data_IF_976105180254
#
_entry.id   IF_976105180254
#
_cell.length_a   1.000
_cell.length_b   1.000
_cell.length_c   1.000
_cell.angle_alpha   90.00
_cell.angle_beta   90.00
_cell.angle_gamma   90.00
#
_symmetry.space_group_name_H-M   'P 1'
#
loop_
_entity.id
_entity.type
_entity.pdbx_description
1 polymer ?
#
# COMPACT_ATOMS: atom_id res chain seq x y z
N UNK A 1 -32.25 -4.93 -4.33
CA UNK A 1 -31.17 -3.82 -5.17
C UNK A 1 -30.61 -3.77 -3.90
N UNK A 2 -31.43 -2.90 -2.59
CA UNK A 2 -29.94 -2.40 -2.16
C UNK A 2 -28.94 -3.66 -1.11
N UNK A 3 -29.47 -4.69 -0.95
CA UNK A 3 -28.58 -5.98 -0.74
C UNK A 3 -27.65 -6.47 -1.69
N UNK A 4 -27.78 -5.96 -2.74
CA UNK A 4 -26.84 -6.03 -3.81
C UNK A 4 -25.44 -5.25 -4.07
N UNK A 5 -26.53 -4.26 -3.66
CA UNK A 5 -25.12 -2.91 -3.39
C UNK A 5 -24.84 -2.80 -2.30
N UNK A 6 -24.53 -2.87 -1.20
CA UNK A 6 -24.13 -3.14 0.06
C UNK A 6 -23.23 -5.01 0.17
N UNK A 7 -23.72 -5.53 -0.04
CA UNK A 7 -22.56 -7.32 -0.83
C UNK A 7 -21.40 -6.00 -1.65
N UNK A 8 -21.60 -6.06 -2.93
CA UNK A 8 -20.62 -5.04 -3.45
C UNK A 8 -19.71 -4.23 -2.74
N UNK A 9 -20.28 -3.28 -2.17
CA UNK A 9 -19.25 -2.86 -1.18
C UNK A 9 -18.19 -3.94 0.00
N UNK A 10 -19.03 -5.13 0.46
CA UNK A 10 -18.54 -5.58 1.58
C UNK A 10 -17.34 -6.89 0.68
N UNK A 11 -17.71 -7.09 -0.39
CA UNK A 11 -16.81 -8.28 -1.11
C UNK A 11 -15.67 -7.60 -2.24
N UNK A 12 -16.26 -6.57 -2.48
CA UNK A 12 -15.45 -5.90 -4.08
C UNK A 12 -14.42 -4.58 -3.29
N UNK A 13 -14.58 -4.42 -2.28
CA UNK A 13 -13.64 -2.88 -1.25
C UNK A 13 -12.94 -3.54 -0.17
N UNK A 14 -11.94 -3.23 0.01
CA UNK A 14 -10.89 -2.22 0.41
C UNK A 14 -10.67 -1.47 1.40
N UNK A 15 -10.33 -0.60 2.28
CA UNK A 15 -9.50 0.18 3.10
C UNK A 15 -8.28 -0.36 3.52
N UNK A 16 -7.20 0.38 3.20
CA UNK A 16 -6.03 0.51 3.78
C UNK A 16 -5.75 1.58 4.11
N UNK A 17 -5.56 2.12 5.55
CA UNK A 17 -5.16 2.91 6.73
C UNK A 17 -3.81 3.11 6.87
N UNK A 18 -3.30 4.14 7.45
CA UNK A 18 -2.02 4.61 7.34
C UNK A 18 -1.45 3.07 7.95
N UNK A 19 -1.24 2.59 9.18
CA UNK A 19 -0.86 1.89 9.95
C UNK A 19 -1.54 0.59 9.71
N UNK A 20 -2.34 -0.01 8.56
CA UNK A 20 -3.30 -0.83 8.85
C UNK A 20 -2.39 -2.04 7.93
N UNK A 21 -3.01 -3.30 8.22
CA UNK A 21 -2.39 -4.24 7.81
C UNK A 21 -3.03 -4.94 6.44
N UNK A 22 -2.86 -4.39 5.17
CA UNK A 22 -3.30 -4.94 4.00
C UNK A 22 -2.57 -6.34 3.56
N UNK A 23 -3.30 -7.73 4.44
CA UNK A 23 -3.40 -8.97 3.84
C UNK A 23 -4.55 -9.74 3.96
N UNK A 24 -5.97 -8.75 3.92
CA UNK A 24 -7.25 -9.42 4.17
C UNK A 24 -7.34 -9.66 2.99
N UNK A 25 -7.20 -10.94 3.08
CA UNK A 25 -8.34 -11.74 1.50
C UNK A 25 -7.04 -12.13 0.55
N UNK A 26 -5.65 -12.03 0.59
CA UNK A 26 -4.36 -12.42 -0.50
C UNK A 26 -4.06 -13.52 0.21
N UNK A 27 -4.14 -14.70 -0.54
CA UNK A 27 -3.74 -16.23 0.06
C UNK A 27 -2.64 -16.34 0.33
N UNK A 28 -1.76 -16.50 1.39
CA UNK A 28 -0.52 -16.15 1.82
C UNK A 28 0.28 -17.92 2.31
N UNK A 29 -0.91 -18.36 1.89
CA UNK A 29 -0.61 -19.88 2.64
C UNK A 29 0.43 -20.93 1.51
N UNK A 30 -0.09 -20.47 0.30
CA UNK A 30 0.73 -20.96 -1.21
C UNK A 30 1.91 -20.77 -0.77
N UNK A 31 2.91 -21.56 -1.11
CA UNK A 31 4.54 -21.42 -1.77
C UNK A 31 4.73 -20.70 -2.53
N UNK A 32 3.65 -20.79 -3.49
CA UNK A 32 3.78 -20.38 -4.96
C UNK A 32 3.16 -18.22 -4.98
N UNK A 33 2.70 -18.70 -3.88
CA UNK A 33 2.43 -16.74 -3.33
C UNK A 33 3.43 -16.00 -2.71
N UNK A 34 4.39 -16.97 -1.65
CA UNK A 34 5.34 -16.49 -1.02
C UNK A 34 6.53 -15.86 -2.13
N UNK A 35 6.78 -17.09 -3.15
CA UNK A 35 7.68 -16.84 -4.34
C UNK A 35 7.25 -15.44 -5.20
N UNK A 36 6.01 -15.48 -5.31
CA UNK A 36 5.73 -13.96 -6.05
C UNK A 36 6.11 -13.04 -5.73
N UNK A 37 5.74 -12.88 -4.43
CA UNK A 37 5.90 -11.83 -3.64
C UNK A 37 7.31 -10.83 -2.78
N UNK A 38 8.14 -12.29 -3.45
CA UNK A 38 9.37 -12.52 -2.84
C UNK A 38 10.27 -11.69 -4.04
N UNK A 39 9.75 -12.43 -5.15
CA UNK A 39 10.10 -11.61 -6.85
C UNK A 39 9.53 -10.64 -7.03
N UNK A 40 8.47 -9.96 -6.54
CA UNK A 40 7.99 -8.46 -6.55
C UNK A 40 8.73 -7.52 -5.81
N UNK A 41 8.81 -7.82 -4.37
CA UNK A 41 9.56 -6.65 -3.42
C UNK A 41 11.20 -6.92 -4.26
N UNK A 42 11.75 -8.12 -4.85
CA UNK A 42 13.06 -7.72 -5.40
C UNK A 42 13.26 -7.23 -6.60
N UNK A 43 12.00 -6.15 -7.19
CA UNK A 43 11.87 -5.53 -8.24
C UNK A 43 12.09 -3.71 -7.35
N UNK A 44 11.56 -3.61 -6.16
CA UNK A 44 11.83 -2.72 -5.52
C UNK A 44 12.72 -1.89 -4.76
N UNK A 45 13.84 -2.67 -5.19
CA UNK A 45 15.23 -2.23 -4.49
C UNK A 45 15.22 -2.57 -3.01
N UNK A 46 14.81 -3.48 -2.68
CA UNK A 46 14.82 -3.76 -1.47
C UNK A 46 15.78 -5.02 -0.53
N UNK A 47 16.43 -5.18 -1.30
CA UNK A 47 17.30 -6.30 -1.53
C UNK A 47 16.97 -7.64 -1.12
N UNK A 48 15.76 -8.04 -1.10
CA UNK A 48 14.97 -8.96 -0.83
C UNK A 48 14.71 -10.08 -1.81
N UNK A 49 15.64 -10.89 -2.22
CA UNK A 49 16.05 -11.64 -3.30
C UNK A 49 14.73 -13.31 -3.01
N UNK A 50 14.47 -13.75 -1.71
CA UNK A 50 13.16 -14.23 -1.57
C UNK A 50 12.73 -14.34 -0.46
N UNK A 51 11.27 -15.12 0.05
CA UNK A 51 10.76 -15.42 1.23
C UNK A 51 10.36 -16.68 1.50
N UNK A 52 10.62 -17.01 2.83
CA UNK A 52 9.99 -18.43 3.06
C UNK A 52 9.88 -18.41 4.76
N UNK A 53 9.00 -19.63 5.37
CA UNK A 53 8.97 -19.99 6.37
C UNK A 53 9.67 -20.68 7.15
N UNK A 54 10.14 -20.27 8.16
CA UNK A 54 11.41 -20.96 9.25
C UNK A 54 10.95 -21.14 10.17
N UNK A 55 11.28 -22.08 10.94
CA UNK A 55 11.07 -22.78 12.38
C UNK A 55 11.30 -21.85 13.16
N UNK A 56 10.52 -21.08 14.05
CA UNK A 56 10.31 -20.00 15.04
C UNK A 56 11.52 -21.17 16.40
N UNK A 57 12.91 -20.59 16.92
CA UNK A 57 13.66 -21.21 17.95
C UNK A 57 13.03 -20.28 19.28
N UNK A 58 13.27 -21.32 20.04
CA UNK A 58 12.98 -20.94 22.12
C UNK A 58 14.50 -20.11 21.87
N UNK A 59 14.10 -18.53 22.33
CA UNK A 59 15.25 -17.74 22.50
C UNK A 59 14.56 -16.61 21.97
N UNK A 60 13.97 -16.75 20.84
CA UNK A 60 13.85 -15.34 19.85
C UNK A 60 12.28 -14.21 20.70
N UNK A 61 11.78 -13.20 20.28
CA UNK A 61 10.93 -12.54 20.19
C UNK A 61 9.60 -13.40 20.15
N UNK A 62 8.47 -13.62 21.26
CA UNK A 62 7.27 -14.03 21.15
C UNK A 62 6.94 -13.65 19.82
N UNK A 63 5.61 -14.72 19.94
CA UNK A 63 4.80 -14.20 18.69
C UNK A 63 3.73 -13.92 19.05
N UNK A 64 3.18 -12.78 18.98
CA UNK A 64 1.47 -11.91 19.98
C UNK A 64 1.08 -12.05 18.48
N UNK A 65 0.21 -12.99 18.75
CA UNK A 65 -1.19 -13.21 17.94
C UNK A 65 -2.33 -11.72 17.95
N UNK A 66 -2.53 -10.61 16.99
CA UNK A 66 -3.38 -9.59 16.82
C UNK A 66 -4.82 -10.26 16.74
N UNK A 67 -5.79 -9.45 17.37
CA UNK A 67 -7.31 -10.13 17.10
C UNK A 67 -7.61 -10.50 15.74
N UNK A 68 -8.67 -11.00 15.47
CA UNK A 68 -9.26 -11.36 13.90
C UNK A 68 -8.20 -11.53 12.86
N UNK A 69 -6.83 -11.85 13.18
CA UNK A 69 -6.03 -12.03 12.03
C UNK A 69 -5.96 -13.15 11.35
N UNK A 70 -6.61 -14.40 10.80
CA UNK A 70 -6.51 -14.79 9.80
C UNK A 70 -6.56 -14.15 8.00
N UNK A 71 -5.71 -14.77 7.92
CA UNK A 71 -5.92 -14.18 6.21
C UNK A 71 -6.68 -14.88 5.67
N UNK A 72 -7.56 -16.17 5.87
CA UNK A 72 -8.79 -16.37 6.10
C UNK A 72 -8.91 -17.37 7.15
N UNK A 73 -10.37 -17.70 7.31
CA UNK A 73 -11.25 -18.47 8.23
C UNK A 73 -10.52 -19.65 8.49
N UNK A 74 -10.34 -20.21 7.52
CA UNK A 74 -9.18 -21.60 7.21
C UNK A 74 -7.57 -21.67 7.49
N UNK A 75 -7.15 -20.34 7.10
CA UNK A 75 -5.36 -20.55 6.99
C UNK A 75 -4.76 -20.72 8.39
N UNK A 76 -3.80 -21.25 7.99
CA UNK A 76 -2.76 -21.60 9.31
C UNK A 76 -1.97 -20.46 9.71
N UNK A 77 -1.80 -19.67 8.78
CA UNK A 77 -1.13 -18.03 8.92
C UNK A 77 -1.93 -17.26 9.68
N UNK A 78 -1.48 -17.11 10.78
CA UNK A 78 -1.51 -15.30 11.80
C UNK A 78 -1.04 -14.32 11.79
N UNK A 79 -1.26 -13.00 11.91
CA UNK A 79 -0.59 -12.05 11.64
C UNK A 79 -0.36 -11.31 13.07
N UNK A 80 0.73 -11.21 13.62
CA UNK A 80 1.01 -10.44 14.53
C UNK A 80 1.14 -8.98 14.08
N UNK A 81 1.51 -8.13 14.89
CA UNK A 81 1.64 -6.78 14.84
C UNK A 81 2.36 -6.30 13.76
N UNK A 82 3.62 -6.77 13.94
CA UNK A 82 4.60 -6.83 12.58
C UNK A 82 5.40 -7.79 12.19
N UNK A 83 4.89 -9.10 12.63
CA UNK A 83 5.78 -10.54 12.03
C UNK A 83 4.43 -11.13 11.67
N UNK A 84 4.87 -12.10 10.60
CA UNK A 84 3.83 -13.08 10.32
C UNK A 84 4.46 -14.09 9.97
N UNK A 85 3.39 -15.34 10.80
CA UNK A 85 4.27 -16.49 11.26
C UNK A 85 3.34 -17.89 10.97
N UNK A 86 2.92 -18.73 11.18
CA UNK A 86 1.70 -20.37 10.82
C UNK A 86 1.88 -21.04 12.35
N UNK A 87 1.54 -21.46 12.52
CA UNK A 87 1.03 -22.58 13.21
C UNK A 87 1.11 -23.97 12.69
N UNK A 88 1.54 -25.01 12.73
CA UNK A 88 1.02 -26.83 11.84
C UNK A 88 1.56 -27.60 13.86
N UNK A 89 1.28 -28.36 12.90
CA UNK A 89 1.26 -29.90 13.81
C UNK A 89 -0.53 -30.09 14.63
N UNK A 90 -0.27 -31.31 15.17
CA UNK A 90 -2.08 -31.82 15.76
C UNK A 90 -1.99 -31.17 16.86
N UNK A 91 -1.09 -30.48 17.97
CA UNK A 91 -1.18 -29.64 18.65
C UNK A 91 -0.89 -27.98 18.60
N UNK A 92 -0.94 -27.52 17.40
CA UNK A 92 -0.29 -25.98 16.94
C UNK A 92 0.97 -26.05 17.47
N UNK A 93 2.13 -26.45 18.08
CA UNK A 93 3.52 -26.31 18.30
C UNK A 93 4.22 -25.73 17.50
N UNK A 94 4.17 -26.36 16.38
CA UNK A 94 5.44 -25.83 15.50
C UNK A 94 5.34 -24.74 15.19
N UNK A 95 5.58 -23.36 15.21
CA UNK A 95 5.55 -22.01 14.87
C UNK A 95 6.65 -22.35 13.72
N UNK A 96 6.18 -21.26 12.67
CA UNK A 96 6.85 -20.86 11.68
C UNK A 96 6.65 -19.07 11.52
N UNK A 97 7.89 -18.84 11.72
CA UNK A 97 8.14 -17.12 10.78
C UNK A 97 8.34 -16.95 9.46
N UNK A 98 8.01 -16.01 8.72
CA UNK A 98 8.37 -15.47 7.82
C UNK A 98 9.52 -14.70 7.48
N UNK A 99 10.55 -14.80 7.13
CA UNK A 99 11.85 -14.45 6.62
C UNK A 99 12.29 -13.91 5.64
N UNK A 100 12.81 -13.13 5.30
CA UNK A 100 13.08 -12.65 3.76
C UNK A 100 14.94 -12.91 3.60
N UNK A 101 15.36 -13.17 2.44
CA UNK A 101 16.70 -13.47 2.04
C UNK A 101 16.69 -12.00 1.27
N UNK A 102 18.22 -12.06 1.68
CA UNK A 102 19.00 -10.67 1.16
C UNK A 102 19.97 -10.86 -0.25
N UNK A 103 19.94 -10.85 -1.27
CA UNK A 103 20.90 -11.17 -2.07
C UNK A 103 21.53 -12.55 -2.04
N UNK A 104 22.61 -12.33 -1.30
CA UNK A 104 23.61 -13.70 -1.18
C UNK A 104 23.74 -14.22 0.40
N UNK A 105 23.31 -13.11 1.18
CA UNK A 105 22.98 -13.75 2.83
C UNK A 105 22.88 -15.02 2.99
N UNK A 106 23.29 -15.48 3.86
CA UNK A 106 23.27 -16.67 4.12
C UNK A 106 21.88 -16.79 5.65
N UNK A 107 21.86 -15.40 6.17
CA UNK A 107 21.27 -15.15 7.19
C UNK A 107 19.76 -14.61 7.37
N UNK A 108 18.90 -14.95 6.89
CA UNK A 108 17.59 -14.33 6.72
C UNK A 108 16.93 -13.48 7.87
N UNK A 109 16.33 -12.99 7.49
CA UNK A 109 15.92 -11.43 8.32
C UNK A 109 14.28 -11.72 8.54
N UNK A 110 13.94 -11.65 10.11
CA UNK A 110 12.68 -11.61 10.16
C UNK A 110 11.75 -10.51 9.74
N UNK A 111 10.60 -11.07 9.51
CA UNK A 111 9.64 -9.90 8.97
C UNK A 111 9.28 -8.95 9.76
N UNK A 112 8.98 -8.75 10.85
CA UNK A 112 9.34 -7.97 11.83
C UNK A 112 10.59 -7.05 11.89
N UNK A 113 11.66 -7.30 11.53
CA UNK A 113 13.16 -6.70 11.47
C UNK A 113 13.15 -5.95 10.48
N UNK A 114 12.46 -6.09 9.32
CA UNK A 114 12.49 -5.05 7.99
C UNK A 114 12.01 -4.14 8.00
N UNK A 115 12.79 -2.83 7.22
CA UNK A 115 12.48 -1.84 7.26
C UNK A 115 10.51 -1.35 6.98
N UNK A 116 10.91 0.08 7.29
CA UNK A 116 9.55 -0.11 7.12
C UNK A 116 8.93 0.32 5.59
N UNK A 117 9.74 0.91 5.39
CA UNK A 117 9.47 1.03 3.02
C UNK A 117 8.78 -0.73 3.00
N UNK A 118 9.48 -1.45 3.47
CA UNK A 118 9.91 -2.69 3.24
C UNK A 118 8.69 -3.31 3.26
N UNK A 119 8.20 -3.40 4.69
CA UNK A 119 7.09 -3.77 5.08
C UNK A 119 5.90 -2.97 4.62
N UNK A 120 5.90 -1.96 4.08
CA UNK A 120 4.59 -1.05 3.24
C UNK A 120 4.84 -1.24 2.23
N UNK A 121 6.18 -1.93 1.29
CA UNK A 121 5.57 -2.53 0.46
C UNK A 121 4.88 -3.89 0.21
N UNK A 122 5.28 -4.19 1.00
CA UNK A 122 4.52 -5.56 1.23
C UNK A 122 3.19 -5.85 1.57
N UNK A 123 2.74 -4.77 2.49
CA UNK A 123 1.16 -4.76 2.67
C UNK A 123 0.49 -4.45 1.35
N UNK A 124 1.33 -3.82 0.41
CA UNK A 124 0.38 -3.07 -0.74
C UNK A 124 0.76 -4.22 -1.50
N UNK A 125 1.90 -5.25 -1.98
CA UNK A 125 1.35 -6.34 -3.18
C UNK A 125 0.13 -7.23 -2.66
N UNK A 126 -0.47 -7.16 -2.31
CA UNK A 126 -1.60 -7.80 -2.94
C UNK A 126 -2.05 -7.26 -4.23
N UNK A 127 -2.51 -5.74 -4.03
CA UNK A 127 -3.16 -4.54 -4.79
C UNK A 127 -2.48 -4.77 -6.50
N UNK A 128 -1.02 -5.74 -6.66
CA UNK A 128 -0.59 -5.82 -7.46
C UNK A 128 -0.44 -7.74 -7.85
N UNK A 129 -0.49 -8.59 -6.88
CA UNK A 129 -0.58 -9.78 -6.79
C UNK A 129 -1.74 -10.95 -7.23
N UNK A 130 -2.79 -9.64 -6.62
CA UNK A 130 -4.26 -10.33 -6.31
C UNK A 130 -4.84 -10.19 -8.45
N UNK A 131 -5.57 -11.08 -8.58
CA UNK A 131 -6.25 -11.31 -9.87
C UNK A 131 -7.55 -12.18 -10.07
N UNK A 132 -8.04 -12.69 -9.45
CA UNK A 132 -8.75 -13.68 -8.97
C UNK A 132 -10.35 -12.77 -9.23
N UNK A 133 -10.02 -11.71 -8.07
CA UNK A 133 -12.03 -11.25 -8.34
C UNK A 133 -11.49 -9.74 -8.71
N UNK A 134 -12.82 -9.26 -8.93
CA UNK A 134 -12.90 -7.84 -8.62
C UNK A 134 -12.85 -6.84 -7.65
N UNK A 135 -12.04 -6.20 -7.75
CA UNK A 135 -11.80 -5.01 -6.16
C UNK A 135 -11.06 -4.23 -6.87
N UNK A 136 -11.62 -2.92 -5.60
CA UNK A 136 -11.58 -1.75 -5.46
C UNK A 136 -10.49 -1.65 -3.78
N UNK A 137 -9.30 -0.92 -4.35
CA UNK A 137 -8.46 -0.80 -2.94
C UNK A 137 -8.92 1.29 -2.68
N UNK A 138 -8.96 1.60 -1.35
CA UNK A 138 -8.94 2.89 -1.15
C UNK A 138 -7.91 2.69 -0.49
N UNK A 139 -6.44 3.41 -0.31
CA UNK A 139 -5.54 3.27 0.14
C UNK A 139 -4.75 4.79 0.43
N UNK A 140 -4.88 4.96 1.74
CA UNK A 140 -4.63 6.02 2.56
C UNK A 140 -3.16 5.90 2.59
N UNK A 141 -2.31 7.16 2.62
CA UNK A 141 -1.07 7.50 2.46
C UNK A 141 -0.53 6.62 1.72
N UNK A 142 -0.60 6.37 0.54
CA UNK A 142 -0.38 5.43 -0.31
C UNK A 142 1.29 5.24 -0.57
N UNK A 143 1.83 6.59 -0.28
CA UNK A 143 3.43 6.79 -0.60
C UNK A 143 4.13 6.68 0.95
N UNK A 144 3.51 6.29 1.92
CA UNK A 144 3.63 6.57 3.38
C UNK A 144 5.02 5.57 3.65
N UNK A 145 6.50 6.03 3.95
CA UNK A 145 7.30 5.53 4.12
C UNK A 145 8.40 4.78 3.08
N UNK A 146 7.74 5.08 1.61
CA UNK A 146 8.13 4.52 0.06
C UNK A 146 9.13 5.89 -0.13
N UNK A 147 10.45 5.97 -0.57
CA UNK A 147 10.67 6.85 -1.55
C UNK A 147 9.77 7.44 -2.96
N UNK A 148 9.63 8.50 -2.90
CA UNK A 148 8.63 8.49 -3.93
C UNK A 148 8.65 7.92 -5.80
N UNK A 149 10.06 7.59 -6.14
CA UNK A 149 10.36 6.74 -7.11
C UNK A 149 9.42 5.26 -6.67
N UNK A 150 9.53 4.35 -5.70
CA UNK A 150 9.35 3.29 -5.43
C UNK A 150 7.66 3.30 -5.67
N UNK A 151 7.05 4.55 -5.45
CA UNK A 151 5.46 4.50 -5.02
C UNK A 151 5.23 4.63 -6.88
N UNK A 152 5.93 5.81 -7.49
CA UNK A 152 5.63 5.75 -9.04
C UNK A 152 5.75 4.83 -9.87
N UNK A 153 6.68 4.15 -9.21
CA UNK A 153 7.07 2.52 -10.34
C UNK A 153 5.88 1.47 -9.42
N UNK A 154 5.36 2.02 -8.81
CA UNK A 154 4.47 1.28 -7.64
C UNK A 154 2.78 1.46 -8.58
N UNK A 155 2.45 2.53 -8.82
CA UNK A 155 1.52 3.08 -9.84
C UNK A 155 1.72 2.47 -11.06
N UNK A 156 2.68 3.06 -11.98
CA UNK A 156 2.77 2.46 -12.97
C UNK A 156 2.79 1.53 -13.37
N UNK A 157 3.54 0.42 -12.21
CA UNK A 157 2.93 -1.36 -12.50
C UNK A 157 1.62 -1.76 -12.64
N UNK A 158 1.15 -0.94 -11.71
CA UNK A 158 -0.74 -1.09 -11.36
C UNK A 158 -1.37 -0.59 -12.72
N UNK A 159 -1.40 0.49 -13.54
CA UNK A 159 -1.52 1.01 -14.56
C UNK A 159 -1.19 -0.09 -15.99
N UNK A 160 0.02 -0.39 -15.92
CA UNK A 160 0.55 -1.55 -16.92
C UNK A 160 -0.18 -2.81 -17.08
N UNK A 161 -0.53 -3.25 -15.48
CA UNK A 161 -0.93 -4.75 -15.72
C UNK A 161 -2.36 -5.33 -16.40
N UNK A 162 -2.14 -6.26 -16.95
CA UNK A 162 -3.30 -6.45 -17.79
C UNK A 162 -3.92 -7.57 -16.40
N UNK A 163 -4.54 -6.85 -15.58
CA UNK A 163 -5.63 -7.65 -14.86
C UNK A 163 -6.53 -8.49 -15.41
N UNK A 164 -6.87 -10.05 -15.13
CA UNK A 164 -8.14 -11.11 -15.29
C UNK A 164 -9.12 -10.31 -15.53
N UNK A 165 -9.10 -9.57 -14.17
CA UNK A 165 -10.65 -9.19 -13.44
C UNK A 165 -10.45 -7.14 -13.39
N UNK A 166 -11.12 -6.44 -13.28
CA UNK A 166 -11.50 -4.96 -12.81
C UNK A 166 -10.73 -4.62 -11.84
N UNK A 167 -9.67 -3.71 -11.34
CA UNK A 167 -9.10 -3.60 -10.33
C UNK A 167 -8.87 -1.63 -10.43
N UNK A 168 -9.11 -1.47 -8.79
CA UNK A 168 -9.04 -0.34 -9.43
C UNK A 168 -8.35 0.34 -7.91
N UNK A 169 -7.60 1.81 -7.85
CA UNK A 169 -6.67 1.83 -6.75
C UNK A 169 -7.61 3.63 -6.51
N UNK A 170 -8.20 4.09 -5.17
CA UNK A 170 -8.13 5.14 -4.99
C UNK A 170 -7.29 5.66 -3.59
N UNK A 171 -6.12 6.10 -4.01
CA UNK A 171 -5.00 6.74 -3.59
C UNK A 171 -4.92 7.62 -2.94
N UNK A 172 -4.89 8.34 -1.49
CA UNK A 172 -4.63 9.03 -1.14
C UNK A 172 -3.09 9.90 -0.67
N UNK A 173 -2.55 10.49 -1.26
CA UNK A 173 -1.00 10.78 -1.07
C UNK A 173 -0.93 12.48 -1.30
N UNK A 174 0.30 12.68 -0.15
CA UNK A 174 0.97 14.24 -0.44
C UNK A 174 2.13 14.10 -1.67
N UNK A 175 2.30 13.15 -2.09
CA UNK A 175 3.52 12.80 -2.61
C UNK A 175 3.42 13.71 -4.29
N UNK A 176 3.48 15.23 -4.27
CA UNK A 176 3.58 15.59 -5.86
C UNK A 176 3.74 15.01 -6.92
N UNK A 177 4.55 14.28 -6.71
CA UNK A 177 5.80 13.64 -7.60
C UNK A 177 5.02 12.64 -8.94
N UNK A 178 3.58 11.72 -8.06
CA UNK A 178 2.29 11.75 -8.60
C UNK A 178 1.66 12.09 -9.26
N UNK A 179 1.58 13.88 -9.34
CA UNK A 179 1.00 15.01 -10.50
C UNK A 179 2.21 14.73 -11.82
N UNK A 180 1.74 13.35 -12.29
CA UNK A 180 2.34 13.23 -13.49
C UNK A 180 1.09 13.11 -14.55
N UNK A 181 1.11 13.48 -15.86
CA UNK A 181 0.43 12.95 -17.16
C UNK A 181 0.46 11.73 -17.43
N UNK A 182 1.67 11.55 -17.45
CA UNK A 182 2.51 9.99 -18.25
C UNK A 182 2.34 8.85 -17.02
N UNK A 183 1.50 9.46 -15.95
CA UNK A 183 1.31 8.35 -15.07
C UNK A 183 0.00 7.61 -15.15
N UNK A 184 -1.22 9.26 -14.50
CA UNK A 184 -2.25 8.54 -14.77
C UNK A 184 -2.94 9.99 -15.50
N UNK A 185 -4.21 10.04 -15.80
CA UNK A 185 -5.10 10.64 -16.24
C UNK A 185 -5.50 12.08 -15.81
N UNK A 186 -5.83 12.93 -16.83
CA UNK A 186 -6.63 14.10 -15.87
C UNK A 186 -7.71 14.15 -14.80
N UNK A 187 -8.84 13.25 -15.45
CA UNK A 187 -9.73 12.92 -14.43
C UNK A 187 -9.38 11.88 -13.21
N UNK A 188 -8.54 11.32 -13.15
CA UNK A 188 -7.99 10.33 -12.30
C UNK A 188 -7.00 11.49 -11.04
N UNK A 189 -6.84 12.32 -11.29
CA UNK A 189 -5.85 13.22 -10.50
C UNK A 189 -7.28 14.39 -9.49
N UNK A 190 -7.29 14.12 -8.39
CA UNK A 190 -8.16 15.24 -7.60
C UNK A 190 -7.31 15.79 -7.01
N UNK A 191 -7.55 17.44 -5.73
CA UNK A 191 -6.86 17.47 -5.60
C UNK A 191 -8.25 18.23 -3.70
N UNK A 192 -7.80 18.15 -2.64
CA UNK A 192 -8.04 18.52 -1.69
C UNK A 192 -8.21 19.74 -1.71
N UNK A 193 -8.74 20.37 -1.39
CA UNK A 193 -8.50 22.04 -0.83
C UNK A 193 -9.94 22.81 0.42
N UNK A 194 -9.24 23.17 1.12
CA UNK A 194 -10.04 23.83 2.31
C UNK A 194 -10.66 25.16 1.95
N UNK A 195 -11.68 25.61 2.01
CA UNK A 195 -11.98 26.82 2.17
C UNK A 195 -11.63 27.43 3.63
N UNK A 196 -12.39 28.62 3.33
CA UNK A 196 -12.16 30.10 4.55
C UNK A 196 -12.39 29.39 5.92
N UNK A 197 -13.45 28.18 5.97
CA UNK A 197 -14.30 28.33 7.46
C UNK A 197 -13.79 26.90 7.54
N UNK A 198 -12.57 26.17 6.53
CA UNK A 198 -12.54 24.88 7.11
C UNK A 198 -13.21 23.74 6.40
N UNK A 199 -14.32 24.02 5.48
CA UNK A 199 -14.74 22.94 4.73
C UNK A 199 -13.66 22.65 3.93
N UNK A 200 -13.96 20.84 3.21
CA UNK A 200 -13.37 20.92 1.88
C UNK A 200 -13.86 19.98 0.83
N UNK A 201 -13.58 20.64 0.04
CA UNK A 201 -13.99 20.10 -1.43
C UNK A 201 -12.66 19.82 -1.47
N UNK A 202 -13.30 18.78 -3.23
CA UNK A 202 -12.50 17.94 -4.15
C UNK A 202 -12.97 18.68 -5.77
N UNK A 203 -11.36 18.82 -5.96
CA UNK A 203 -11.22 19.44 -7.53
C UNK A 203 -10.65 18.79 -8.56
N UNK A 204 -11.46 18.38 -9.71
CA UNK A 204 -10.38 17.67 -10.32
C UNK A 204 -9.63 18.15 -11.32
N UNK A 205 -8.32 17.81 -11.38
CA UNK A 205 -7.42 18.32 -12.63
C UNK A 205 -8.45 18.49 -14.40
N UNK A 206 -9.39 17.56 -14.36
CA UNK A 206 -10.16 17.93 -15.69
C UNK A 206 -10.94 19.22 -15.57
N UNK A 207 -11.27 19.71 -14.33
CA UNK A 207 -12.08 21.10 -13.77
C UNK A 207 -11.01 22.36 -14.50
N UNK A 208 -9.62 21.85 -14.91
CA UNK A 208 -8.77 22.83 -15.18
C UNK A 208 -8.26 23.05 -16.73
N UNK A 209 -8.61 24.09 -17.60
CA UNK A 209 -8.18 24.06 -18.98
C UNK A 209 -6.49 24.07 -19.19
N UNK A 210 -5.85 22.55 -18.76
CA UNK A 210 -4.15 22.43 -18.46
C UNK A 210 -3.72 22.13 -20.06
N UNK A 211 -3.19 22.46 -20.54
CA UNK A 211 -2.22 22.01 -21.75
C UNK A 211 -1.44 20.64 -21.37
N UNK A 212 -1.80 19.84 -22.57
CA UNK A 212 -1.14 18.36 -22.67
C UNK A 212 0.62 18.68 -22.14
N UNK A 213 1.46 19.43 -22.78
CA UNK A 213 2.84 19.58 -22.41
C UNK A 213 2.89 20.09 -21.19
N UNK A 214 1.79 20.69 -20.04
CA UNK A 214 2.43 21.80 -19.04
C UNK A 214 2.99 20.14 -17.81
N UNK A 215 3.73 20.42 -17.30
CA UNK A 215 4.33 19.91 -16.11
C UNK A 215 3.50 20.41 -14.75
N UNK A 216 2.60 19.29 -14.59
CA UNK A 216 1.38 19.40 -13.61
C UNK A 216 2.03 19.15 -12.06
N UNK A 217 3.15 19.06 -11.94
CA UNK A 217 3.54 18.80 -10.61
C UNK A 217 4.20 20.27 -10.19
N UNK A 218 4.78 20.99 -10.91
CA UNK A 218 5.63 22.18 -11.28
C UNK A 218 4.39 23.48 -10.68
N UNK A 219 3.33 23.20 -11.60
CA UNK A 219 2.25 24.50 -12.11
C UNK A 219 1.47 24.16 -10.50
N UNK A 220 1.28 22.78 -10.13
CA UNK A 220 0.78 22.24 -8.72
C UNK A 220 1.40 23.25 -8.18
N UNK A 221 2.18 23.26 -7.75
CA UNK A 221 3.49 23.88 -6.40
C UNK A 221 3.82 25.52 -6.84
N UNK A 222 3.15 25.91 -7.74
CA UNK A 222 3.21 27.32 -8.13
C UNK A 222 1.75 27.87 -7.70
N UNK A 223 0.97 27.16 -7.36
CA UNK A 223 -0.01 27.52 -6.59
C UNK A 223 -1.47 27.39 -8.18
N UNK A 224 -1.28 26.99 -9.43
CA UNK A 224 -2.10 27.04 -10.55
C UNK A 224 -3.37 26.20 -10.24
N UNK A 225 -3.10 25.30 -9.20
CA UNK A 225 -4.84 24.33 -8.70
C UNK A 225 -4.89 24.92 -7.22
N UNK A 226 -5.72 24.66 -6.75
CA UNK A 226 -6.46 24.49 -5.29
C UNK A 226 -6.03 23.15 -4.71
N UNK A 227 -5.34 23.16 -3.59
CA UNK A 227 -5.63 22.51 -2.74
C UNK A 227 -3.62 22.53 -1.68
N UNK A 228 -3.08 23.65 -2.03
CA UNK A 228 -2.05 24.02 -1.31
C UNK A 228 -2.17 24.47 -0.15
N UNK A 229 -1.44 24.00 0.95
CA UNK A 229 -1.38 24.58 2.18
C UNK A 229 -1.06 26.32 1.98
N UNK A 230 -2.00 27.05 3.29
CA UNK A 230 -1.94 28.46 2.88
C UNK A 230 -0.73 28.42 4.46
N UNK A 231 0.44 29.19 3.81
CA UNK A 231 1.24 29.33 5.13
C UNK A 231 1.73 30.69 5.50
N UNK A 232 1.67 30.72 6.52
CA UNK A 232 1.63 32.71 6.47
C UNK A 232 3.07 32.41 7.45
N UNK A 233 4.21 33.21 6.56
CA UNK A 233 5.39 33.39 7.69
C UNK A 233 5.62 34.11 8.57
N UNK A 234 6.22 33.93 9.78
CA UNK A 234 6.28 34.98 10.92
C UNK A 234 6.61 36.80 10.17
N UNK A 235 7.29 36.30 9.15
CA UNK A 235 7.94 37.98 8.58
C UNK A 235 6.67 38.37 7.58
N UNK A 236 5.59 38.07 7.51
CA UNK A 236 4.58 38.36 7.19
C UNK A 236 3.12 39.36 7.88
N UNK A 237 3.44 38.66 9.12
CA UNK A 237 2.77 39.07 10.37
C UNK A 237 3.20 40.49 10.42
N UNK A 238 2.56 41.66 10.02
CA UNK A 238 2.93 42.82 10.59
C UNK A 238 2.24 43.05 11.92
N UNK A 239 3.09 43.04 12.98
CA UNK A 239 2.58 43.44 14.44
C UNK A 239 2.18 42.58 15.21
N UNK A 240 3.06 41.61 16.05
CA UNK A 240 2.33 40.78 16.71
C UNK A 240 3.68 40.79 17.91
#
# INVERSE_FOLDING_TARGET
MIHLVCDWFFYTMATLEPDSSLLYNYDFDTKDNIEKMGKLLSRFDTGITGMDFFPWKEGEEKLEAVHNCRVRNDSKIQRGKNVIFKEEGPYNNDKYVLRCVHGDSKTPVRSDQESDGTKRLWNLSPVLLRDDIEFVYVIDELDRYLHPKVVYAFIEWFMKKNFKTPKQIIGISHNTHLLDQDLVRRDEIWFADKDVVGASELCSLDDYNVRFDKKIEKAYLEGNFKGLPNIVLPSDLDDY
#
